data_IF_326386607758
#
_entry.id   IF_326386607758
#
_cell.length_a   1.000
_cell.length_b   1.000
_cell.length_c   1.000
_cell.angle_alpha   90.00
_cell.angle_beta   90.00
_cell.angle_gamma   90.00
#
_symmetry.space_group_name_H-M   'P 1'
#
loop_
_entity.id
_entity.type
_entity.pdbx_description
1 polymer ?
#
# COMPACT_ATOMS: atom_id res chain seq x y z
N UNK A 1 5.30 -3.61 35.55
CA UNK A 1 6.05 -4.48 34.15
C UNK A 1 6.60 -3.66 32.68
N UNK A 2 8.05 -3.79 32.81
CA UNK A 2 8.17 -3.32 31.49
C UNK A 2 7.42 -3.54 30.40
N UNK A 3 7.01 -3.45 29.12
CA UNK A 3 6.09 -4.63 27.58
C UNK A 3 7.96 -4.23 27.07
N UNK A 4 7.60 -5.62 27.14
CA UNK A 4 8.91 -6.06 25.24
C UNK A 4 8.64 -5.53 23.65
N UNK A 5 9.27 -4.52 23.45
CA UNK A 5 9.33 -3.97 22.01
C UNK A 5 8.35 -4.70 20.85
N UNK A 6 8.73 -6.39 21.06
CA UNK A 6 7.64 -6.64 20.03
C UNK A 6 6.29 -6.84 20.94
N UNK A 7 6.07 -6.77 22.20
CA UNK A 7 4.63 -6.73 22.66
C UNK A 7 4.41 -5.09 22.47
N UNK A 8 4.78 -4.16 22.73
CA UNK A 8 4.36 -2.83 22.21
C UNK A 8 3.92 -2.71 20.74
N UNK A 9 4.99 -3.35 19.77
CA UNK A 9 4.81 -3.41 18.55
C UNK A 9 3.19 -4.24 17.84
N UNK A 10 3.12 -4.98 18.21
CA UNK A 10 1.93 -5.83 18.12
C UNK A 10 0.62 -5.02 19.13
N UNK A 11 0.83 -4.36 20.21
CA UNK A 11 -0.47 -3.61 20.69
C UNK A 11 -0.61 -2.13 19.53
N UNK A 12 -0.18 -2.06 19.08
CA UNK A 12 0.30 -0.52 18.40
C UNK A 12 -0.62 -1.16 17.16
N UNK A 13 -0.69 -2.14 16.82
CA UNK A 13 -1.33 -3.05 15.05
C UNK A 13 -2.43 -3.33 15.85
N UNK A 14 -2.49 -3.67 16.48
CA UNK A 14 -3.46 -4.12 17.08
C UNK A 14 -4.45 -3.63 17.48
N UNK A 15 -4.57 -2.39 17.75
CA UNK A 15 -5.36 -0.71 18.04
C UNK A 15 -5.37 -0.22 16.70
N UNK A 16 -4.82 -0.45 15.66
CA UNK A 16 -5.20 0.01 14.72
C UNK A 16 -6.02 -0.89 13.97
N UNK A 17 -5.75 -2.07 13.86
CA UNK A 17 -7.04 -3.05 13.39
C UNK A 17 -8.30 -3.22 13.95
N UNK A 18 -8.27 -2.93 15.42
CA UNK A 18 -9.39 -2.60 16.16
C UNK A 18 -10.20 -0.78 15.51
N UNK A 19 -9.38 -0.13 15.26
CA UNK A 19 -9.81 1.04 14.76
C UNK A 19 -10.52 1.08 13.44
N UNK A 20 -10.09 0.50 12.62
CA UNK A 20 -10.46 -0.20 10.86
C UNK A 20 -11.61 -0.46 11.44
N UNK A 21 -11.67 -1.96 12.15
CA UNK A 21 -12.78 -2.85 11.70
C UNK A 21 -14.12 -1.86 12.49
N UNK A 22 -13.92 -1.03 13.27
CA UNK A 22 -14.93 -0.28 13.86
C UNK A 22 -15.42 1.01 12.76
N UNK A 23 -14.44 1.39 11.78
CA UNK A 23 -14.76 2.47 11.35
C UNK A 23 -13.79 2.30 9.88
N UNK A 24 -14.61 1.22 9.00
CA UNK A 24 -14.38 0.62 8.23
C UNK A 24 -14.38 1.47 6.66
N UNK A 25 -14.41 2.64 7.00
CA UNK A 25 -14.94 3.50 6.07
C UNK A 25 -14.06 3.92 4.86
N UNK A 26 -12.95 4.38 5.45
CA UNK A 26 -11.25 4.11 5.09
C UNK A 26 -10.64 2.78 3.95
N UNK A 27 -10.95 1.28 4.81
CA UNK A 27 -10.83 0.37 3.96
C UNK A 27 -11.56 0.25 2.93
N UNK A 28 -13.40 -0.09 3.47
CA UNK A 28 -14.47 -0.23 2.40
C UNK A 28 -14.18 0.84 1.05
N UNK A 29 -13.56 2.05 1.27
CA UNK A 29 -13.55 3.17 0.59
C UNK A 29 -12.59 2.58 -0.50
N UNK A 30 -11.24 2.72 0.16
CA UNK A 30 -10.49 1.79 -0.89
C UNK A 30 -10.13 0.73 -1.76
N UNK A 31 -11.05 -0.20 -1.13
CA UNK A 31 -11.86 -1.37 -2.15
C UNK A 31 -12.69 -1.01 -2.96
N UNK A 32 -13.77 -0.42 -2.67
CA UNK A 32 -14.74 0.25 -3.84
C UNK A 32 -14.25 0.90 -4.92
N UNK A 33 -12.92 1.53 -4.49
CA UNK A 33 -12.18 2.69 -5.35
C UNK A 33 -11.85 1.54 -6.30
N UNK A 34 -11.01 0.75 -5.60
CA UNK A 34 -10.53 -0.37 -6.88
C UNK A 34 -11.14 -0.86 -7.61
N UNK A 35 -12.01 -1.75 -7.12
CA UNK A 35 -13.18 -2.14 -8.23
C UNK A 35 -13.63 -1.63 -9.06
N UNK A 36 -14.58 -0.55 -8.43
CA UNK A 36 -14.82 0.70 -9.64
C UNK A 36 -14.16 1.30 -10.50
N UNK A 37 -12.91 2.00 -10.22
CA UNK A 37 -11.41 2.35 -10.99
C UNK A 37 -11.39 0.96 -12.39
N UNK A 38 -11.37 0.06 -11.61
CA UNK A 38 -11.07 -1.48 -12.69
C UNK A 38 -12.76 -1.30 -13.53
N UNK A 39 -13.44 -1.70 -12.99
CA UNK A 39 -14.75 -1.83 -13.45
C UNK A 39 -14.77 -0.73 -14.80
N UNK A 40 -14.10 0.69 -14.83
CA UNK A 40 -14.41 1.69 -15.53
C UNK A 40 -14.21 1.10 -17.07
N UNK A 41 -12.97 0.92 -16.75
CA UNK A 41 -12.09 0.55 -18.15
C UNK A 41 -12.96 -0.77 -19.14
N UNK A 42 -13.50 -1.73 -18.62
CA UNK A 42 -14.38 -2.74 -19.70
C UNK A 42 -15.44 -1.37 -20.42
N UNK A 43 -15.57 -1.08 -19.55
CA UNK A 43 -17.33 -0.09 -20.41
C UNK A 43 -16.17 1.13 -21.21
N UNK A 44 -15.22 1.89 -20.74
CA UNK A 44 -14.88 2.71 -21.63
C UNK A 44 -13.97 2.71 -22.91
N UNK A 45 -13.41 1.09 -23.15
CA UNK A 45 -12.84 0.49 -23.88
C UNK A 45 -13.35 -0.43 -24.57
N UNK A 46 -14.57 -1.08 -24.26
CA UNK A 46 -15.38 -1.89 -25.11
C UNK A 46 -14.99 -3.53 -24.11
N UNK A 47 -15.85 -4.41 -24.50
CA UNK A 47 -15.70 -5.64 -24.22
C UNK A 47 -14.94 -6.56 -25.17
N UNK A 48 -14.06 -5.93 -25.19
CA UNK A 48 -12.85 -6.81 -26.66
C UNK A 48 -11.91 -7.83 -25.26
N UNK A 49 -11.82 -9.03 -25.44
CA UNK A 49 -10.99 -9.73 -23.71
C UNK A 49 -9.50 -9.86 -24.65
N UNK A 50 -9.14 -9.45 -25.98
CA UNK A 50 -7.68 -9.64 -26.21
C UNK A 50 -6.80 -7.80 -25.90
N UNK A 51 -7.85 -6.77 -25.76
CA UNK A 51 -7.01 -5.95 -25.26
C UNK A 51 -7.75 -5.62 -24.11
N UNK A 52 -8.18 -6.50 -23.30
CA UNK A 52 -8.42 -6.56 -21.46
C UNK A 52 -7.16 -6.75 -21.35
N UNK A 53 -7.42 -8.39 -21.65
CA UNK A 53 -5.96 -9.34 -21.18
C UNK A 53 -4.48 -8.41 -21.51
N UNK A 54 -4.30 -7.56 -22.35
CA UNK A 54 -3.15 -6.87 -22.52
C UNK A 54 -3.21 -5.67 -22.15
N UNK A 55 -3.78 -4.90 -21.15
CA UNK A 55 -3.79 -3.90 -20.38
C UNK A 55 -4.07 -4.25 -19.22
N UNK A 56 -5.10 -5.50 -18.53
CA UNK A 56 -5.16 -5.65 -17.44
C UNK A 56 -3.76 -5.64 -16.19
N UNK A 57 -2.70 -5.65 -16.27
CA UNK A 57 -1.31 -5.57 -15.25
C UNK A 57 -1.77 -4.43 -15.27
N UNK A 58 -1.79 -3.63 -16.07
CA UNK A 58 -1.38 -2.48 -15.80
C UNK A 58 -2.61 -1.07 -15.23
N UNK A 59 -3.62 -1.86 -15.31
CA UNK A 59 -5.26 -1.20 -14.80
C UNK A 59 -4.94 -1.89 -13.36
N UNK A 60 -4.73 -3.23 -13.03
CA UNK A 60 -4.51 -3.75 -11.88
C UNK A 60 -3.70 -3.08 -10.82
N UNK A 61 -2.50 -2.73 -11.69
CA UNK A 61 -1.65 -2.14 -10.73
C UNK A 61 -2.00 -0.22 -10.67
N UNK A 62 -2.56 0.21 -11.29
CA UNK A 62 -2.34 1.81 -11.00
C UNK A 62 -4.25 1.52 -10.24
N UNK A 63 -5.01 1.04 -10.63
CA UNK A 63 -5.98 0.98 -9.30
C UNK A 63 -5.73 1.10 -8.17
N UNK A 64 -4.97 -0.28 -7.97
CA UNK A 64 -4.10 -0.44 -6.68
C UNK A 64 -3.57 0.12 -5.86
N UNK A 65 -2.25 1.26 -6.88
CA UNK A 65 -2.17 2.21 -6.71
C UNK A 65 -2.77 3.36 -5.90
N UNK A 66 -3.78 3.78 -6.51
CA UNK A 66 -4.48 4.95 -6.44
C UNK A 66 -5.35 4.51 -5.18
N UNK A 67 -5.89 3.61 -4.94
CA UNK A 67 -6.52 3.06 -3.79
C UNK A 67 -5.60 3.00 -2.72
N UNK A 68 -4.39 2.85 -2.81
CA UNK A 68 -3.99 2.64 -1.61
C UNK A 68 -3.27 3.89 -1.00
N UNK A 69 -3.65 5.21 -2.15
CA UNK A 69 -3.38 6.70 -1.61
C UNK A 69 -4.88 7.05 -0.46
N UNK A 70 -5.38 6.77 -0.74
CA UNK A 70 -6.94 6.92 -0.28
C UNK A 70 -6.55 7.31 1.11
N UNK A 71 -6.47 5.90 2.14
CA UNK A 71 -6.30 5.96 3.71
C UNK A 71 -4.76 6.22 3.79
N UNK A 72 -4.16 6.65 2.77
CA UNK A 72 -2.59 7.33 3.46
C UNK A 72 -2.63 8.62 4.05
N UNK A 73 -3.20 9.33 3.10
CA UNK A 73 -3.38 10.62 3.44
C UNK A 73 -3.95 11.20 5.14
N UNK A 74 -4.23 9.72 6.06
CA UNK A 74 -4.77 10.25 7.07
C UNK A 74 -4.43 9.30 8.33
N UNK A 75 -2.87 8.34 7.63
CA UNK A 75 -2.10 7.27 8.80
C UNK A 75 -1.83 7.72 9.50
N UNK A 76 -1.26 9.20 10.31
CA UNK A 76 -0.68 9.89 10.86
C UNK A 76 -1.19 11.11 11.16
N UNK A 77 -2.00 11.84 10.42
CA UNK A 77 -2.77 12.91 10.52
C UNK A 77 -4.00 12.83 11.70
N UNK A 78 -4.32 11.90 11.66
CA UNK A 78 -5.51 11.70 12.63
C UNK A 78 -5.03 11.53 14.08
N UNK A 79 -4.05 10.93 14.17
CA UNK A 79 -3.52 11.15 15.45
C UNK A 79 -2.69 12.72 15.94
N UNK A 80 -2.36 13.17 14.70
CA UNK A 80 -1.62 14.26 15.03
C UNK A 80 -2.85 15.04 15.38
N UNK A 81 -3.63 15.29 14.57
CA UNK A 81 -5.16 16.24 15.16
C UNK A 81 -5.66 16.00 16.72
N UNK A 82 -5.63 14.87 17.13
CA UNK A 82 -6.36 14.33 18.45
C UNK A 82 -5.38 14.28 19.29
N UNK A 83 -3.83 14.73 19.48
CA UNK A 83 -2.61 14.44 20.10
C UNK A 83 -2.59 13.52 20.47
N UNK A 84 -2.97 12.33 20.22
CA UNK A 84 -2.43 11.01 20.12
C UNK A 84 -1.06 10.66 19.70
N UNK A 85 -0.60 11.14 18.21
CA UNK A 85 0.56 10.90 18.66
C UNK A 85 1.97 11.31 19.35
N UNK A 86 1.42 12.41 19.92
CA UNK A 86 2.46 12.67 20.96
C UNK A 86 2.51 11.35 22.06
N UNK A 87 1.58 10.87 22.78
CA UNK A 87 0.94 10.13 23.65
C UNK A 87 1.75 8.49 22.87
N UNK A 88 1.97 7.96 21.45
CA UNK A 88 2.70 7.03 20.83
C UNK A 88 3.89 6.90 20.79
N UNK A 89 4.53 8.35 20.87
CA UNK A 89 6.23 8.47 20.76
C UNK A 89 6.49 8.55 21.92
N UNK A 90 5.95 9.01 23.31
CA UNK A 90 5.94 8.72 24.69
C UNK A 90 5.84 7.07 25.07
N UNK A 91 5.23 6.18 24.01
CA UNK A 91 4.92 4.62 24.29
C UNK A 91 6.41 4.16 24.48
N UNK A 92 7.64 4.39 24.35
CA UNK A 92 8.28 3.44 25.07
C UNK A 92 8.90 3.05 23.65
N UNK A 93 8.23 3.06 22.74
CA UNK A 93 8.39 2.04 20.75
C UNK A 93 9.73 3.40 20.21
N UNK A 94 10.63 3.14 20.04
CA UNK A 94 11.48 4.28 18.78
C UNK A 94 10.81 4.45 17.82
N UNK A 95 10.54 5.74 17.64
CA UNK A 95 9.63 6.42 16.87
C UNK A 95 9.56 5.33 14.91
N UNK A 96 10.61 4.72 14.68
CA UNK A 96 10.91 3.58 13.42
C UNK A 96 9.92 2.50 13.45
N UNK A 97 9.68 1.98 14.93
CA UNK A 97 9.00 1.04 15.02
C UNK A 97 7.62 1.19 15.23
N UNK A 98 7.50 2.60 15.70
CA UNK A 98 5.83 3.42 15.67
C UNK A 98 5.22 3.34 14.17
N UNK A 99 6.24 3.90 13.50
CA UNK A 99 5.74 3.99 11.83
C UNK A 99 5.91 2.45 11.39
N UNK A 100 6.65 1.74 11.61
CA UNK A 100 6.42 0.38 11.03
C UNK A 100 5.06 -0.32 11.68
N UNK A 101 4.84 -0.16 12.49
CA UNK A 101 3.56 -0.78 12.71
C UNK A 101 1.87 -0.22 12.03
N UNK A 102 2.38 1.30 12.30
CA UNK A 102 1.23 2.10 11.35
C UNK A 102 1.34 1.54 9.71
N UNK A 103 2.17 1.40 9.41
CA UNK A 103 2.54 0.62 8.10
C UNK A 103 1.66 -0.74 8.02
N UNK A 104 2.31 -1.27 8.95
CA UNK A 104 1.58 -2.90 8.88
C UNK A 104 0.37 -2.97 9.20
N UNK A 105 -0.18 -2.59 9.95
CA UNK A 105 -1.60 -2.19 9.99
C UNK A 105 -2.46 -1.42 8.34
N UNK A 106 -1.76 -0.68 7.95
CA UNK A 106 -2.28 0.11 6.64
C UNK A 106 -2.23 -0.84 5.43
N UNK A 107 -0.95 -1.58 5.47
CA UNK A 107 -0.81 -3.25 3.98
C UNK A 107 -2.09 -4.15 5.22
N UNK A 108 -2.12 -4.08 6.06
CA UNK A 108 -3.06 -5.69 6.51
C UNK A 108 -4.32 -4.68 6.53
N UNK A 109 -5.08 -3.78 6.60
CA UNK A 109 -6.19 -3.00 6.45
C UNK A 109 -6.75 -2.01 4.66
N UNK A 110 -5.69 -2.39 3.87
CA UNK A 110 -6.16 -1.89 2.67
C UNK A 110 -5.37 -2.91 1.75
N UNK A 111 -4.42 -3.02 2.21
CA UNK A 111 -3.32 -3.88 1.06
C UNK A 111 -3.95 -5.36 0.75
N UNK A 112 -3.59 -5.78 2.20
CA UNK A 112 -4.93 -7.35 1.99
C UNK A 112 -6.12 -7.57 1.36
N UNK A 113 -7.04 -6.29 1.83
CA UNK A 113 -8.39 -6.48 1.11
C UNK A 113 -8.80 -6.31 -0.63
N UNK A 114 -7.57 -5.34 -0.57
CA UNK A 114 -6.94 -5.01 -1.96
C UNK A 114 -6.60 -5.93 -2.81
N UNK A 115 -5.58 -7.00 -2.41
CA UNK A 115 -4.96 -8.58 -2.85
C UNK A 115 -6.25 -9.11 -2.84
N UNK A 116 -7.05 -9.21 -2.24
CA UNK A 116 -8.31 -9.93 -2.09
C UNK A 116 -9.36 -10.12 -3.48
N UNK A 117 -9.70 -8.62 -3.89
CA UNK A 117 -10.03 -7.95 -4.49
C UNK A 117 -9.58 -8.14 -5.88
N UNK A 118 -8.41 -8.22 -5.97
CA UNK A 118 -7.86 -7.94 -7.05
C UNK A 118 -8.05 -9.24 -7.64
N UNK A 119 -8.27 -10.38 -7.21
CA UNK A 119 -8.65 -11.82 -7.91
C UNK A 119 -10.06 -11.68 -9.31
N UNK A 120 -11.17 -10.98 -8.34
CA UNK A 120 -12.48 -11.09 -9.36
C UNK A 120 -12.25 -9.97 -10.35
N UNK A 121 -11.13 -8.58 -9.96
CA UNK A 121 -10.99 -7.49 -10.78
C UNK A 121 -10.60 -8.24 -12.36
N UNK A 122 -9.30 -9.22 -11.96
CA UNK A 122 -8.18 -9.77 -12.96
C UNK A 122 -9.31 -10.77 -13.60
N UNK A 123 -9.83 -11.35 -13.05
CA UNK A 123 -10.80 -12.46 -13.64
C UNK A 123 -12.00 -11.37 -14.80
N UNK A 124 -12.52 -10.23 -14.49
CA UNK A 124 -13.10 -9.23 -14.86
C UNK A 124 -12.82 -9.07 -16.19
N UNK A 125 -11.07 -8.64 -16.23
CA UNK A 125 -10.41 -8.31 -16.95
C UNK A 125 -9.68 -9.40 -17.91
N UNK A 126 -10.30 -10.63 -18.13
CA UNK A 126 -10.23 -11.78 -18.47
C UNK A 126 -8.86 -12.46 -18.22
N UNK A 127 -8.04 -11.79 -17.36
CA UNK A 127 -6.67 -12.64 -17.37
C UNK A 127 -6.82 -14.25 -16.80
N UNK A 128 -6.31 -15.32 -17.32
CA UNK A 128 -6.24 -16.78 -17.88
C UNK A 128 -5.68 -16.74 -16.01
N UNK A 129 -6.68 -17.63 -15.44
CA UNK A 129 -6.07 -18.51 -14.01
C UNK A 129 -4.87 -19.11 -13.80
N UNK A 130 -3.94 -19.62 -14.59
CA UNK A 130 -2.59 -19.98 -14.36
C UNK A 130 -1.53 -18.53 -13.87
N UNK A 131 -2.02 -17.33 -14.58
CA UNK A 131 -1.25 -16.10 -14.51
C UNK A 131 -1.45 -15.78 -13.00
N UNK A 132 -2.83 -16.01 -12.54
CA UNK A 132 -3.71 -15.20 -11.29
C UNK A 132 -2.72 -15.07 -10.04
N UNK A 133 -1.78 -16.34 -9.92
CA UNK A 133 -0.97 -16.35 -8.90
C UNK A 133 0.42 -15.59 -8.71
N UNK A 134 0.71 -15.23 -9.93
CA UNK A 134 1.97 -14.40 -10.01
C UNK A 134 1.56 -13.01 -10.02
N UNK A 135 0.07 -12.59 -10.35
CA UNK A 135 -0.35 -11.13 -10.06
C UNK A 135 -0.22 -11.09 -8.69
N UNK A 136 -1.01 -12.27 -7.72
CA UNK A 136 -1.09 -12.28 -6.55
C UNK A 136 -0.37 -11.99 -5.90
N UNK A 137 1.29 -12.59 -6.06
CA UNK A 137 2.53 -12.50 -5.72
C UNK A 137 3.07 -11.00 -5.66
N UNK A 138 2.84 -10.63 -7.07
CA UNK A 138 3.22 -9.30 -7.37
C UNK A 138 2.57 -8.65 -6.18
N UNK A 139 1.18 -8.33 -6.34
CA UNK A 139 0.57 -7.37 -5.53
C UNK A 139 0.63 -7.75 -4.05
N UNK A 140 1.26 -8.86 -3.42
CA UNK A 140 1.82 -9.31 -2.36
C UNK A 140 2.89 -8.29 -1.95
N UNK A 141 3.76 -8.11 -2.68
CA UNK A 141 5.35 -7.44 -2.44
C UNK A 141 5.14 -6.09 -2.65
N UNK A 142 4.24 -6.00 -3.67
CA UNK A 142 4.17 -4.26 -4.33
C UNK A 142 3.40 -3.56 -3.39
N UNK A 143 1.67 -3.64 -2.53
CA UNK A 143 1.26 -3.48 -1.85
C UNK A 143 2.20 -3.03 -0.64
N UNK A 144 2.98 -3.67 -0.05
CA UNK A 144 3.81 -3.68 0.94
C UNK A 144 4.99 -2.57 0.45
N UNK A 145 5.41 -2.72 -0.46
CA UNK A 145 6.02 -1.37 -0.72
C UNK A 145 5.47 0.14 -0.71
N UNK A 146 4.21 -0.76 -1.00
CA UNK A 146 3.36 1.00 -1.55
C UNK A 146 2.53 1.57 0.21
N UNK A 147 2.52 0.37 0.79
CA UNK A 147 2.22 0.66 2.40
C UNK A 147 3.69 1.65 3.30
N UNK A 148 5.13 1.02 2.92
CA UNK A 148 6.25 1.69 3.20
C UNK A 148 6.72 2.75 3.09
N UNK A 149 6.55 3.17 1.71
CA UNK A 149 6.82 4.19 0.70
C UNK A 149 5.45 5.65 1.28
N UNK A 150 4.38 5.07 1.35
CA UNK A 150 3.48 5.98 1.16
C UNK A 150 3.37 6.23 2.49
N UNK A 151 3.43 5.18 3.71
CA UNK A 151 3.75 5.80 5.28
C UNK A 151 4.56 6.75 5.34
N UNK A 152 6.01 6.95 4.61
CA UNK A 152 7.07 7.56 5.13
C UNK A 152 7.18 8.55 4.29
N UNK A 153 6.26 8.75 3.43
CA UNK A 153 5.47 10.10 2.25
C UNK A 153 5.15 10.99 3.26
N UNK A 154 3.55 10.28 3.90
CA UNK A 154 2.86 10.64 4.92
C UNK A 154 3.14 11.40 6.09
N UNK A 155 4.39 10.54 7.10
CA UNK A 155 5.00 11.12 7.67
C UNK A 155 6.32 12.79 7.58
N UNK A 156 6.77 12.38 6.65
CA UNK A 156 7.01 13.36 5.94
C UNK A 156 6.74 14.99 5.92
N UNK A 157 5.56 14.40 5.03
CA UNK A 157 4.40 15.64 4.86
C UNK A 157 3.56 15.61 5.64
N UNK A 158 3.62 15.44 7.04
CA UNK A 158 2.52 15.20 8.01
C UNK A 158 3.09 17.32 8.60
N UNK A 159 1.84 17.59 8.85
CA UNK A 159 1.68 19.17 9.71
C UNK A 159 1.88 20.06 8.28
N UNK A 160 2.14 19.89 6.98
CA UNK A 160 2.46 20.50 6.02
C UNK A 160 0.55 20.67 5.13
N UNK A 161 0.91 22.25 5.14
CA UNK A 161 -0.41 23.02 4.60
C UNK A 161 -0.46 22.05 3.19
N UNK A 162 -1.34 21.70 3.17
CA UNK A 162 -1.88 20.63 1.76
C UNK A 162 -1.00 19.55 1.38
N UNK A 163 -0.98 18.98 2.96
CA UNK A 163 -0.10 17.59 3.14
C UNK A 163 -0.56 16.61 1.78
N UNK A 164 -1.95 16.50 1.79
CA UNK A 164 -2.72 15.34 0.83
C UNK A 164 -2.64 16.03 -0.86
N UNK A 165 -1.89 16.98 -1.25
CA UNK A 165 -1.29 16.98 -2.41
C UNK A 165 -0.07 16.71 -2.47
N UNK A 166 1.00 16.72 -1.89
CA UNK A 166 2.32 16.24 -1.52
C UNK A 166 2.44 15.14 -1.41
N UNK A 167 1.80 14.35 -1.03
CA UNK A 167 1.60 13.06 -0.94
C UNK A 167 1.48 12.10 -1.99
N UNK A 168 0.61 11.99 -3.14
CA UNK A 168 0.81 11.76 -4.04
C UNK A 168 1.92 12.44 -4.93
N UNK A 169 2.51 13.38 -5.00
CA UNK A 169 3.67 14.00 -5.34
C UNK A 169 4.60 13.43 -5.18
N UNK A 170 5.13 12.93 -4.08
CA UNK A 170 6.25 11.88 -3.52
C UNK A 170 6.24 10.41 -3.54
N UNK A 171 4.98 10.09 -3.42
CA UNK A 171 4.90 8.90 -3.63
C UNK A 171 4.69 7.90 -4.80
N UNK A 172 3.62 8.77 -5.67
CA UNK A 172 3.98 8.35 -7.26
C UNK A 172 5.35 7.61 -7.99
N UNK A 173 6.55 8.64 -8.20
CA UNK A 173 7.85 8.61 -8.35
C UNK A 173 8.30 7.70 -7.68
N UNK A 174 8.35 7.59 -6.71
CA UNK A 174 8.96 6.50 -5.91
C UNK A 174 8.18 5.19 -5.99
N UNK A 175 6.82 4.76 -6.02
CA UNK A 175 6.36 3.67 -6.27
C UNK A 175 6.68 3.14 -7.36
N UNK A 176 6.84 4.10 -8.51
CA UNK A 176 6.69 3.93 -9.83
C UNK A 176 7.94 2.47 -10.15
N UNK A 177 8.76 2.41 -9.70
CA UNK A 177 9.68 0.93 -9.89
C UNK A 177 8.46 -0.15 -9.31
N UNK A 178 7.56 -0.36 -8.31
CA UNK A 178 6.93 -1.56 -8.21
C UNK A 178 5.98 -1.50 -8.77
N UNK A 179 5.31 -0.62 -9.46
CA UNK A 179 4.50 -0.83 -10.41
C UNK A 179 4.96 -1.31 -11.73
N UNK A 180 6.18 -0.78 -12.33
CA UNK A 180 6.97 -0.82 -13.45
C UNK A 180 7.15 -2.77 -13.35
N UNK A 181 8.21 -3.07 -12.53
CA UNK A 181 8.37 -4.80 -12.11
C UNK A 181 7.12 -5.52 -11.90
N UNK A 182 5.79 -5.41 -10.96
CA UNK A 182 5.07 -5.64 -11.13
C UNK A 182 4.04 -5.73 -12.19
N UNK A 183 3.85 -4.96 -13.48
CA UNK A 183 3.35 -5.44 -14.06
C UNK A 183 4.17 -5.90 -15.19
N UNK A 184 5.20 -6.09 -15.23
CA UNK A 184 6.11 -7.03 -16.06
C UNK A 184 6.36 -8.36 -15.64
N UNK A 185 6.52 -8.24 -14.56
CA UNK A 185 6.30 -9.94 -14.27
C UNK A 185 5.06 -10.70 -14.62
N UNK A 186 3.80 -10.04 -14.75
CA UNK A 186 2.68 -10.62 -15.35
C UNK A 186 2.57 -10.69 -16.55
N UNK A 187 3.20 -9.28 -17.46
CA UNK A 187 3.44 -9.45 -18.97
C UNK A 187 4.22 -10.38 -19.62
N UNK A 188 5.56 -10.74 -18.70
CA UNK A 188 6.14 -11.82 -18.95
C UNK A 188 5.24 -13.44 -19.01
N UNK A 189 4.53 -13.47 -17.84
CA UNK A 189 3.89 -14.44 -17.69
C UNK A 189 2.85 -14.81 -18.56
N UNK A 190 2.07 -13.57 -19.17
CA UNK A 190 0.95 -13.96 -20.18
C UNK A 190 1.82 -14.09 -21.85
N UNK A 191 3.16 -14.06 -21.70
CA UNK A 191 3.68 -14.25 -22.96
C UNK A 191 4.47 -15.35 -22.95
N UNK A 192 4.62 -16.11 -21.92
CA UNK A 192 5.15 -17.72 -21.73
C UNK A 192 6.77 -17.19 -21.27
N UNK A 193 7.07 -15.84 -21.14
CA UNK A 193 9.02 -15.63 -20.85
C UNK A 193 8.82 -15.70 -18.84
N UNK A 194 9.72 -15.88 -18.74
CA UNK A 194 10.02 -16.21 -17.04
C UNK A 194 9.67 -14.34 -16.57
N UNK A 195 8.81 -14.62 -15.60
CA UNK A 195 8.44 -13.60 -14.19
C UNK A 195 8.94 -13.67 -13.14
N UNK A 196 10.22 -14.44 -13.23
CA UNK A 196 10.90 -14.64 -11.81
C UNK A 196 11.98 -13.79 -11.39
N UNK A 197 12.64 -13.18 -12.57
CA UNK A 197 13.41 -11.53 -12.38
C UNK A 197 12.40 -10.21 -11.73
N UNK A 198 11.44 -9.91 -12.24
CA UNK A 198 10.61 -9.03 -12.24
C UNK A 198 10.24 -8.66 -10.36
N UNK A 199 9.95 -10.35 -10.15
CA UNK A 199 9.67 -10.40 -8.76
C UNK A 199 10.51 -10.80 -7.85
N UNK A 200 11.57 -10.57 -8.12
CA UNK A 200 13.05 -10.44 -7.43
C UNK A 200 13.14 -9.34 -7.68
N UNK A 201 13.21 -8.59 -8.69
CA UNK A 201 13.46 -7.12 -8.10
C UNK A 201 12.51 -6.43 -7.33
N UNK A 202 11.14 -6.80 -7.09
CA UNK A 202 10.06 -6.44 -6.36
C UNK A 202 10.68 -7.24 -4.77
N UNK A 203 11.36 -8.26 -4.92
CA UNK A 203 11.58 -8.70 -3.89
C UNK A 203 12.44 -8.13 -2.76
N UNK A 204 13.74 -7.41 -3.90
CA UNK A 204 14.60 -6.70 -3.80
C UNK A 204 14.48 -5.06 -2.93
N UNK A 205 13.27 -4.68 -3.95
CA UNK A 205 13.08 -3.29 -3.65
C UNK A 205 12.04 -2.92 -2.07
N UNK A 206 11.35 -4.52 -1.94
CA UNK A 206 10.92 -4.49 -0.97
C UNK A 206 11.82 -4.24 0.46
N UNK A 207 12.69 -5.40 -0.20
CA UNK A 207 14.34 -5.41 1.49
C UNK A 207 14.96 -4.56 1.50
N UNK A 208 15.00 -3.53 0.72
CA UNK A 208 15.38 -1.87 1.25
C UNK A 208 14.15 -1.22 1.51
N UNK A 209 12.79 -1.04 1.36
CA UNK A 209 12.22 -0.07 1.98
C UNK A 209 12.16 -0.72 3.11
N UNK A 210 11.95 -1.61 3.67
CA UNK A 210 11.85 -2.22 4.42
C UNK A 210 12.50 -1.85 5.99
N UNK A 211 13.77 -1.83 5.97
CA UNK A 211 14.63 -0.78 6.89
C UNK A 211 14.34 0.54 6.58
N UNK A 212 14.41 1.25 5.27
CA UNK A 212 14.75 2.52 5.05
C UNK A 212 13.48 3.45 5.39
N UNK A 213 12.02 3.27 4.81
CA UNK A 213 11.30 3.67 5.15
C UNK A 213 10.58 4.04 6.06
N UNK A 214 10.38 2.88 7.34
CA UNK A 214 10.40 3.20 8.74
C UNK A 214 11.44 4.44 9.67
N UNK A 215 12.30 3.84 8.95
CA UNK A 215 13.98 4.83 9.37
C UNK A 215 13.37 6.72 9.07
N UNK A 216 13.29 6.40 7.90
CA UNK A 216 12.76 8.24 7.31
C UNK A 216 11.30 8.53 7.61
N UNK A 217 10.57 7.59 8.10
CA UNK A 217 9.11 7.99 9.04
C UNK A 217 9.48 8.04 10.13
N UNK A 218 9.94 7.24 11.06
CA UNK A 218 10.71 7.78 12.61
C UNK A 218 11.21 9.47 12.48
N UNK A 219 11.88 9.44 11.46
CA UNK A 219 12.17 10.82 11.71
C UNK A 219 11.51 12.04 11.08
N UNK A 220 10.36 12.11 10.07
CA UNK A 220 9.10 12.74 9.99
C UNK A 220 8.43 12.53 11.17
N UNK A 221 8.29 11.79 12.23
CA UNK A 221 7.06 12.02 13.27
C UNK A 221 7.85 12.63 14.25
N UNK A 222 9.15 12.52 14.52
CA UNK A 222 9.78 13.41 15.73
C UNK A 222 9.48 14.66 15.27
N UNK A 223 10.12 15.56 13.82
CA UNK A 223 9.86 16.98 13.57
C UNK A 223 8.90 17.04 13.50
N UNK A 224 7.50 16.45 13.72
CA UNK A 224 5.66 16.78 13.67
C UNK A 224 5.51 17.00 14.97
N UNK A 225 6.32 16.40 16.03
CA UNK A 225 5.78 16.69 17.35
C UNK A 225 6.99 17.44 18.39
N UNK A 226 7.51 17.86 17.52
CA UNK A 226 8.56 18.85 18.30
C UNK A 226 8.06 20.15 17.79
#
# INVERSE_FOLDING_TARGET
>A
MQASLPALLAAVIGRDLRLALRHGADTLGAVLFFILAGALFPLALGPSPELLRRMAPGIVWVCALLAALLPLDRLFGSELEDGSLDQLMLSGLPPALVALAKMIAHWLTTGLPLLIAAAPLAIMLGLPMPVLPILLAGLALGTAILSLIGGMAASIVLGARRGGVLLPLLVLPLATPALIFGAAALDAAQTGLSWRPDLELLGAFLAGALPLCPLAAGAGLRAAVE
#
